data_IF_021253083178
#
_entry.id   IF_021253083178
#
_cell.length_a   1.000
_cell.length_b   1.000
_cell.length_c   1.000
_cell.angle_alpha   90.00
_cell.angle_beta   90.00
_cell.angle_gamma   90.00
#
_symmetry.space_group_name_H-M   'P 1'
#
loop_
_entity.id
_entity.type
_entity.pdbx_description
1 polymer ?
#
# COMPACT_ATOMS: atom_id res chain seq x y z
N UNK A 1 -23.81 17.49 -23.17
CA UNK A 1 -22.84 17.38 -22.52
C UNK A 1 -23.49 16.52 -21.23
N UNK A 2 -23.33 14.92 -21.33
CA UNK A 2 -24.06 14.53 -20.72
C UNK A 2 -22.90 13.86 -19.30
N UNK A 3 -23.59 14.24 -17.95
CA UNK A 3 -22.83 13.96 -16.62
C UNK A 3 -22.88 12.39 -16.30
N UNK A 4 -22.67 11.48 -16.97
CA UNK A 4 -22.74 10.45 -16.69
C UNK A 4 -21.30 9.51 -16.50
N UNK A 5 -20.62 10.02 -16.54
CA UNK A 5 -19.02 9.65 -16.72
C UNK A 5 -17.95 10.18 -15.23
N UNK A 6 -18.82 9.92 -14.10
CA UNK A 6 -17.93 10.19 -12.82
C UNK A 6 -18.08 8.75 -11.85
N UNK A 7 -18.30 7.36 -12.46
CA UNK A 7 -18.02 6.22 -11.66
C UNK A 7 -16.81 5.65 -11.41
N UNK A 8 -16.38 6.17 -13.21
CA UNK A 8 -15.07 4.83 -13.41
C UNK A 8 -13.78 5.25 -13.01
N UNK A 9 -13.90 6.42 -12.13
CA UNK A 9 -12.17 7.77 -11.89
C UNK A 9 -11.77 6.75 -10.43
N UNK A 10 -13.37 6.62 -9.62
CA UNK A 10 -12.56 6.51 -8.10
C UNK A 10 -12.30 5.04 -7.93
N UNK A 11 -12.77 4.34 -8.89
CA UNK A 11 -12.18 2.45 -8.76
C UNK A 11 -10.86 2.46 -9.33
N UNK A 12 -9.90 3.05 -9.74
CA UNK A 12 -8.66 3.65 -9.94
C UNK A 12 -7.47 3.52 -8.62
N UNK A 13 -8.28 4.60 -8.06
CA UNK A 13 -7.25 5.35 -7.01
C UNK A 13 -7.90 4.64 -5.60
N UNK A 14 -9.03 3.81 -5.73
CA UNK A 14 -9.45 3.19 -4.07
C UNK A 14 -8.29 1.99 -3.94
N UNK A 15 -7.67 1.77 -2.83
CA UNK A 15 -6.68 0.30 -2.93
C UNK A 15 -7.60 -0.85 -2.42
N UNK A 16 -7.51 -2.03 -3.42
CA UNK A 16 -8.41 -3.37 -3.34
C UNK A 16 -7.85 -3.67 -1.58
N UNK A 17 -9.04 -4.39 -0.95
CA UNK A 17 -8.65 -5.52 0.27
C UNK A 17 -7.79 -5.77 -0.13
N UNK A 18 -7.02 -6.30 -0.29
CA UNK A 18 -5.75 -7.62 -0.84
C UNK A 18 -4.75 -6.64 -0.84
N UNK A 19 -4.91 -5.57 -1.49
CA UNK A 19 -3.58 -4.19 -1.83
C UNK A 19 -3.35 -3.88 -0.11
N UNK A 20 -4.43 -3.47 0.37
CA UNK A 20 -4.18 -3.11 1.56
C UNK A 20 -3.47 -4.22 2.73
N UNK A 21 -4.24 -5.19 2.25
CA UNK A 21 -3.71 -6.80 3.16
C UNK A 21 -2.44 -6.77 2.90
N UNK A 22 -1.57 -6.80 1.43
CA UNK A 22 -0.29 -6.65 0.77
C UNK A 22 0.41 -5.50 1.55
N UNK A 23 -0.19 -4.39 1.56
CA UNK A 23 0.76 -2.97 2.13
C UNK A 23 0.82 -3.04 3.42
N UNK A 24 -0.03 -3.84 4.51
CA UNK A 24 0.55 -4.33 5.96
C UNK A 24 1.29 -5.28 5.96
N UNK A 25 1.35 -6.40 5.05
CA UNK A 25 2.51 -7.03 5.05
C UNK A 25 3.63 -6.66 4.60
N UNK A 26 4.07 -5.63 3.93
CA UNK A 26 5.08 -4.68 3.34
C UNK A 26 5.28 -3.84 4.95
N UNK A 27 4.55 -3.37 5.52
CA UNK A 27 4.90 -2.93 6.76
C UNK A 27 5.92 -3.35 7.70
N UNK A 28 5.26 -4.76 7.72
CA UNK A 28 5.23 -6.09 9.12
C UNK A 28 6.70 -6.57 8.97
N UNK A 29 7.08 -6.60 7.56
CA UNK A 29 8.31 -7.38 6.90
C UNK A 29 9.18 -6.92 6.86
N UNK A 30 8.94 -5.36 6.80
CA UNK A 30 10.18 -3.97 7.06
C UNK A 30 10.12 -3.76 8.33
N UNK A 31 9.23 -3.68 9.29
CA UNK A 31 9.71 -3.86 11.17
C UNK A 31 10.25 -4.86 11.04
N UNK A 32 10.29 -6.21 11.01
CA UNK A 32 10.88 -7.34 11.09
C UNK A 32 12.88 -6.95 10.65
N UNK A 33 12.64 -6.93 9.42
CA UNK A 33 13.74 -6.60 8.65
C UNK A 33 14.34 -5.77 9.74
N UNK A 34 14.13 -4.34 10.15
CA UNK A 34 14.67 -3.05 10.70
C UNK A 34 15.38 -3.73 12.24
N UNK A 35 14.30 -4.67 12.60
CA UNK A 35 14.62 -5.12 14.11
C UNK A 35 15.98 -6.06 13.84
N UNK A 36 16.25 -6.53 12.97
CA UNK A 36 17.56 -7.54 12.67
C UNK A 36 18.72 -6.22 11.92
N UNK A 37 18.51 -5.35 11.92
CA UNK A 37 19.07 -4.15 11.16
C UNK A 37 19.28 -3.95 9.89
N UNK A 38 18.66 -4.44 8.97
CA UNK A 38 18.45 -4.39 8.13
C UNK A 38 17.84 -3.23 6.79
N UNK A 39 17.95 -2.53 6.07
CA UNK A 39 17.81 -1.65 5.39
C UNK A 39 16.50 -1.80 4.41
N UNK A 40 16.21 -3.21 3.71
CA UNK A 40 15.64 -3.91 3.43
C UNK A 40 14.84 -4.92 3.57
N UNK A 41 14.22 -4.99 3.41
CA UNK A 41 13.24 -6.68 3.55
C UNK A 41 12.83 -7.30 2.43
N UNK A 42 12.66 -8.62 2.43
CA UNK A 42 11.62 -9.88 1.86
C UNK A 42 10.63 -9.39 2.05
N UNK A 43 9.69 -9.19 0.64
CA UNK A 43 8.12 -9.76 1.59
C UNK A 43 7.19 -10.48 -0.21
N UNK A 44 6.85 -11.79 0.47
CA UNK A 44 6.53 -12.86 -0.79
C UNK A 44 7.29 -12.86 -2.14
N UNK A 45 8.82 -12.84 -2.13
CA UNK A 45 9.48 -12.75 -2.80
C UNK A 45 9.91 -11.43 -3.61
N UNK A 46 9.82 -10.35 -3.21
CA UNK A 46 9.51 -9.07 -3.81
C UNK A 46 10.60 -8.27 -2.63
N UNK A 47 11.82 -7.37 -2.58
CA UNK A 47 12.27 -6.48 -2.07
C UNK A 47 11.60 -5.62 -1.77
N UNK A 48 11.78 -5.25 -0.63
CA UNK A 48 11.01 -3.88 0.62
C UNK A 48 11.40 -2.86 0.80
N UNK A 49 11.56 -1.80 0.35
CA UNK A 49 12.65 -0.94 0.80
C UNK A 49 11.60 -0.15 1.42
N UNK A 50 12.42 0.81 2.14
CA UNK A 50 11.71 2.34 3.14
C UNK A 50 10.58 2.61 2.57
N UNK A 51 10.88 3.19 1.09
CA UNK A 51 10.26 3.63 0.11
C UNK A 51 8.91 3.03 -0.18
N UNK A 52 8.89 1.40 -0.32
CA UNK A 52 7.86 1.20 -0.64
C UNK A 52 6.77 1.11 0.70
N UNK A 53 7.49 1.04 1.98
CA UNK A 53 6.89 0.81 3.14
C UNK A 53 6.04 2.17 3.09
N UNK A 54 6.43 3.86 2.94
CA UNK A 54 6.45 4.78 2.87
C UNK A 54 4.79 5.15 1.98
N UNK A 55 5.10 4.25 1.05
CA UNK A 55 4.04 4.22 -0.67
C UNK A 55 3.04 3.45 0.20
N UNK A 56 3.14 2.38 1.05
CA UNK A 56 2.08 1.48 1.08
C UNK A 56 1.40 2.06 2.72
N UNK A 57 1.79 2.90 3.33
CA UNK A 57 1.25 3.61 4.61
C UNK A 57 0.59 4.78 3.87
N UNK A 58 0.83 5.87 2.73
CA UNK A 58 0.59 6.64 2.44
C UNK A 58 -1.22 5.95 1.55
N UNK A 59 -0.56 4.74 0.95
CA UNK A 59 -1.93 4.07 0.34
C UNK A 59 -2.65 3.66 1.40
N UNK A 60 -2.67 3.62 2.57
CA UNK A 60 -3.17 2.66 3.62
C UNK A 60 -4.01 3.92 4.41
N UNK A 61 -3.42 5.07 4.32
CA UNK A 61 -4.36 6.39 4.75
C UNK A 61 -4.87 6.81 3.96
N UNK A 62 -4.69 6.88 2.21
CA UNK A 62 -5.68 7.20 1.29
C UNK A 62 -6.84 6.01 1.27
N UNK A 63 -6.46 5.00 1.76
CA UNK A 63 -8.25 3.93 1.92
C UNK A 63 -8.55 4.29 3.34
N UNK A 64 -8.61 4.50 4.39
CA UNK A 64 -9.09 5.14 5.57
C UNK A 64 -10.28 6.34 5.26
N UNK A 65 -9.28 6.80 4.45
CA UNK A 65 -10.05 8.55 4.26
C UNK A 65 -11.25 8.38 3.24
N UNK A 66 -10.94 7.28 2.15
CA UNK A 66 -11.73 7.14 1.22
C UNK A 66 -12.86 6.13 1.41
N UNK A 67 -13.16 5.64 3.08
CA UNK A 67 -14.04 4.71 3.48
C UNK A 67 -14.91 5.92 4.23
#
# INVERSE_FOLDING_TARGET
MHPSLVPIVNRVFTPSAEEIAYSRGLIEAMDEARGQGIAAGTYKGDMVDEAMVKTAREMLELAADAG
#
